data_IF_458355463837
#
_entry.id   IF_458355463837
#
_cell.length_a   1.000
_cell.length_b   1.000
_cell.length_c   1.000
_cell.angle_alpha   90.00
_cell.angle_beta   90.00
_cell.angle_gamma   90.00
#
_symmetry.space_group_name_H-M   'P 1'
#
loop_
_entity.id
_entity.type
_entity.pdbx_description
1 polymer ?
#
# COMPACT_ATOMS: atom_id res chain seq x y z
N UNK A 1 15.25 -24.99 28.81
CA UNK A 1 14.65 -23.55 29.05
C UNK A 1 14.47 -22.47 28.32
N UNK A 2 13.15 -22.68 28.28
CA UNK A 2 12.07 -21.73 27.35
C UNK A 2 12.26 -20.15 27.77
N UNK A 3 12.58 -18.92 26.45
CA UNK A 3 13.14 -17.96 27.08
C UNK A 3 11.60 -17.32 27.08
N UNK A 4 11.99 -16.24 28.09
CA UNK A 4 10.92 -15.46 28.62
C UNK A 4 11.10 -14.10 27.42
N UNK A 5 9.82 -14.22 26.59
CA UNK A 5 9.51 -13.22 25.95
C UNK A 5 8.98 -12.11 26.60
N UNK A 6 9.35 -11.21 26.64
CA UNK A 6 8.71 -9.96 27.51
C UNK A 6 7.26 -9.65 27.01
N UNK A 7 6.61 -8.87 27.23
CA UNK A 7 4.94 -8.82 27.35
C UNK A 7 5.35 -7.39 25.67
N UNK A 8 5.92 -6.93 25.83
CA UNK A 8 6.10 -5.80 24.93
C UNK A 8 6.26 -6.46 23.38
N UNK A 9 7.38 -7.05 23.22
CA UNK A 9 7.86 -8.19 22.55
C UNK A 9 6.95 -8.28 21.53
N UNK A 10 5.86 -8.92 22.45
CA UNK A 10 5.00 -9.88 22.10
C UNK A 10 3.87 -9.02 21.07
N UNK A 11 3.57 -8.03 21.73
CA UNK A 11 2.77 -7.02 21.20
C UNK A 11 3.29 -5.76 19.83
N UNK A 12 4.62 -6.08 20.20
CA UNK A 12 5.38 -5.28 18.66
C UNK A 12 5.45 -6.11 17.75
N UNK A 13 5.25 -7.45 17.91
CA UNK A 13 5.42 -8.50 16.72
C UNK A 13 3.79 -8.87 16.44
N UNK A 14 2.73 -8.69 17.22
CA UNK A 14 1.31 -8.93 16.36
C UNK A 14 0.79 -7.15 15.97
N UNK A 15 1.22 -6.30 16.23
CA UNK A 15 1.48 -5.05 15.37
C UNK A 15 2.31 -5.20 14.47
N UNK A 16 3.38 -5.68 14.16
CA UNK A 16 4.39 -6.07 12.71
C UNK A 16 3.49 -6.85 11.73
N UNK A 17 2.59 -8.14 12.89
CA UNK A 17 1.77 -9.19 11.88
C UNK A 17 1.04 -8.44 11.31
N UNK A 18 0.35 -7.72 12.16
CA UNK A 18 -0.73 -7.08 12.06
C UNK A 18 -1.14 -6.11 10.70
N UNK A 19 0.20 -5.07 10.23
CA UNK A 19 0.64 -4.98 9.41
C UNK A 19 0.63 -5.21 8.35
N UNK A 20 1.51 -6.11 8.29
CA UNK A 20 2.09 -7.41 7.57
C UNK A 20 0.98 -7.96 6.55
N UNK A 21 -0.25 -8.35 7.55
CA UNK A 21 -1.60 -8.81 6.81
C UNK A 21 -2.43 -8.23 6.81
N UNK A 22 -2.86 -7.03 7.25
CA UNK A 22 -3.58 -5.71 6.26
C UNK A 22 -3.23 -4.83 5.52
N UNK A 23 -1.59 -5.04 5.46
CA UNK A 23 -1.23 -4.73 3.89
C UNK A 23 -1.45 -5.39 2.54
N UNK A 24 -2.10 -6.96 3.09
CA UNK A 24 -2.04 -7.24 1.84
C UNK A 24 -3.69 -7.61 1.08
N UNK A 25 -4.81 -7.79 1.88
CA UNK A 25 -5.19 -7.43 1.60
C UNK A 25 -6.77 -6.07 0.99
N UNK A 26 -6.32 -4.86 1.86
CA UNK A 26 -6.83 -3.49 1.15
C UNK A 26 -6.02 -2.55 1.27
N UNK A 27 -4.34 -2.89 0.93
CA UNK A 27 -3.86 -1.65 1.08
C UNK A 27 -2.41 -2.58 0.01
N UNK A 28 -1.79 -1.36 -0.14
CA UNK A 28 -0.27 -1.54 -1.01
C UNK A 28 1.09 -0.97 -0.15
N UNK A 29 1.45 -1.19 0.59
CA UNK A 29 3.21 -0.72 1.16
C UNK A 29 3.98 -0.73 0.36
N UNK A 30 4.74 0.29 0.50
CA UNK A 30 5.90 0.84 -0.42
C UNK A 30 6.65 -0.37 0.11
N UNK A 31 7.14 -1.69 0.05
CA UNK A 31 7.85 -2.37 0.40
C UNK A 31 7.49 -3.39 -0.27
N UNK A 32 6.12 -3.27 -0.69
CA UNK A 32 5.14 -4.60 -1.37
C UNK A 32 5.55 -4.32 -2.92
N UNK A 33 5.82 -5.30 -3.67
CA UNK A 33 5.77 -4.94 -5.36
C UNK A 33 5.10 -4.84 -6.42
N UNK A 34 5.11 -3.66 -6.59
CA UNK A 34 4.80 -2.70 -7.55
C UNK A 34 4.18 -3.19 -9.37
N UNK A 35 3.07 -3.88 -9.66
CA UNK A 35 3.11 -4.49 -10.83
C UNK A 35 3.00 -3.21 -12.14
N UNK A 36 3.31 -3.56 -13.18
CA UNK A 36 4.06 -2.75 -14.36
C UNK A 36 2.31 -2.70 -14.74
N UNK A 37 1.95 -1.53 -14.36
CA UNK A 37 0.50 -0.81 -14.90
C UNK A 37 -0.52 -0.75 -16.36
N UNK A 38 1.19 -0.55 -17.19
CA UNK A 38 0.43 -0.66 -18.78
C UNK A 38 -0.10 -2.18 -19.21
N UNK A 39 0.70 -3.14 -18.48
CA UNK A 39 -0.07 -4.58 -18.98
C UNK A 39 -1.55 -5.16 -17.66
N UNK A 40 -2.13 -4.17 -16.82
CA UNK A 40 -2.93 -4.10 -16.43
C UNK A 40 -4.49 -4.27 -17.00
N UNK A 41 -5.92 -4.16 -17.25
CA UNK A 41 -6.95 -4.12 -17.03
C UNK A 41 -7.14 -2.74 -16.52
N UNK A 42 -8.31 -1.89 -16.86
CA UNK A 42 -9.30 -0.95 -15.97
C UNK A 42 -8.87 -0.94 -14.18
N UNK A 43 -10.32 -1.82 -14.58
CA UNK A 43 -10.13 -2.25 -12.99
C UNK A 43 -9.41 -2.61 -12.54
N UNK A 44 -8.83 -3.28 -12.84
CA UNK A 44 -7.47 -4.02 -11.95
C UNK A 44 -6.51 -2.09 -11.02
N UNK A 45 -6.26 -1.44 -11.86
CA UNK A 45 -5.73 -0.05 -11.90
C UNK A 45 -5.80 0.36 -11.18
N UNK A 46 -7.63 0.73 -11.22
CA UNK A 46 -8.76 1.17 -10.19
C UNK A 46 -8.56 0.83 -8.46
N UNK A 47 -8.37 -0.51 -8.64
CA UNK A 47 -7.71 -1.25 -7.54
C UNK A 47 -6.65 -1.34 -7.06
N UNK A 48 -5.68 -1.32 -7.86
CA UNK A 48 -4.61 -0.39 -7.43
C UNK A 48 -4.50 1.23 -6.73
N UNK A 49 -5.10 2.19 -7.66
CA UNK A 49 -5.14 3.59 -6.92
C UNK A 49 -6.06 3.42 -5.64
N UNK A 50 -7.09 2.77 -5.29
CA UNK A 50 -7.89 2.76 -4.56
C UNK A 50 -6.90 2.09 -3.20
N UNK A 51 -6.16 1.09 -2.98
CA UNK A 51 -4.92 0.67 -2.30
C UNK A 51 -3.82 1.42 -2.08
N UNK A 52 -3.69 2.33 -3.31
CA UNK A 52 -2.31 3.11 -2.79
C UNK A 52 -2.77 4.45 -1.85
N UNK A 53 -3.89 4.66 -2.38
CA UNK A 53 -4.46 5.48 -1.29
C UNK A 53 -4.77 5.42 0.48
N UNK A 54 -5.69 3.86 0.23
CA UNK A 54 -5.33 3.39 1.65
C UNK A 54 -4.35 3.32 2.46
N UNK A 55 -3.11 3.00 1.74
CA UNK A 55 -1.36 3.07 1.99
C UNK A 55 -1.57 4.97 2.49
N UNK A 56 -1.84 5.23 1.87
CA UNK A 56 -1.47 7.26 1.79
C UNK A 56 -2.25 7.76 3.58
N UNK A 57 -3.79 6.74 3.39
CA UNK A 57 -4.51 7.58 4.92
C UNK A 57 -3.90 6.60 6.06
N UNK A 58 -3.32 5.21 5.58
CA UNK A 58 -3.06 5.08 7.13
C UNK A 58 -1.36 5.72 7.22
N UNK A 59 -0.36 5.71 6.77
CA UNK A 59 0.49 6.78 6.70
C UNK A 59 0.60 7.89 7.38
N UNK A 60 -0.50 8.52 6.66
CA UNK A 60 -0.42 9.90 7.29
C UNK A 60 -1.28 9.80 8.78
N UNK A 61 -2.09 8.49 9.22
CA UNK A 61 -2.81 8.18 10.54
C UNK A 61 -1.81 7.94 11.60
N UNK A 62 -0.93 7.19 11.17
CA UNK A 62 -0.05 6.49 11.88
C UNK A 62 1.98 7.02 12.10
N UNK A 63 2.35 7.50 11.15
CA UNK A 63 3.50 8.13 10.77
C UNK A 63 3.57 9.29 10.21
N UNK A 64 2.44 10.01 10.21
CA UNK A 64 2.10 11.43 10.64
C UNK A 64 2.80 12.33 9.29
N UNK A 65 3.20 11.26 8.19
CA UNK A 65 3.71 12.12 6.52
C UNK A 65 3.46 10.31 6.20
N UNK A 66 2.91 10.83 4.63
CA UNK A 66 3.58 9.52 3.54
C UNK A 66 4.93 9.20 3.34
N UNK A 67 4.99 8.15 2.84
CA UNK A 67 6.25 7.59 2.51
C UNK A 67 6.17 7.98 1.08
N UNK A 68 7.47 8.11 0.35
CA UNK A 68 7.88 8.55 -0.51
C UNK A 68 7.49 8.16 -2.32
N UNK A 69 7.50 6.57 -1.95
CA UNK A 69 7.13 5.73 -2.88
C UNK A 69 6.18 5.38 -2.40
N UNK A 70 5.07 5.39 -1.84
CA UNK A 70 3.35 5.75 -1.71
C UNK A 70 2.90 6.73 -2.93
N UNK A 71 3.78 7.88 -2.50
CA UNK A 71 3.47 9.11 -3.49
C UNK A 71 3.65 8.79 -4.62
N UNK A 72 4.95 8.25 -4.62
CA UNK A 72 5.25 8.24 -6.35
C UNK A 72 4.91 7.08 -6.93
N UNK A 73 4.13 6.08 -6.45
CA UNK A 73 3.30 5.01 -6.86
C UNK A 73 1.14 6.06 -6.76
N UNK A 74 1.36 6.91 -6.57
CA UNK A 74 0.03 7.35 -6.99
C UNK A 74 0.08 8.14 -7.81
N UNK A 75 1.11 9.51 -7.86
CA UNK A 75 1.27 9.97 -9.36
C UNK A 75 1.29 8.79 -10.28
N UNK A 76 2.08 7.69 -10.29
CA UNK A 76 1.91 6.70 -11.82
C UNK A 76 0.84 5.81 -11.64
N UNK A 77 -0.04 5.45 -10.90
CA UNK A 77 -1.19 5.28 -10.87
C UNK A 77 -2.65 6.24 -12.00
N UNK A 78 -1.78 7.51 -11.80
CA UNK A 78 -3.04 8.78 -11.71
C UNK A 78 -2.67 8.95 -13.27
N UNK A 79 -1.21 8.88 -13.55
CA UNK A 79 -0.58 9.55 -14.82
C UNK A 79 -1.72 8.07 -16.18
N UNK A 80 -1.08 6.87 -15.57
CA UNK A 80 -2.17 6.00 -16.71
C UNK A 80 -3.58 5.93 -16.58
N UNK A 81 -4.20 6.01 -15.48
CA UNK A 81 -5.88 6.53 -15.48
C UNK A 81 -6.26 7.52 -16.29
N UNK A 82 -4.95 8.74 -16.10
CA UNK A 82 -5.33 9.80 -17.06
C UNK A 82 -5.38 9.47 -18.60
N UNK A 83 -4.28 8.41 -18.80
CA UNK A 83 -4.08 8.12 -20.20
C UNK A 83 -5.00 7.17 -21.18
N UNK A 84 -5.59 6.52 -19.87
CA UNK A 84 -6.99 5.37 -19.90
C UNK A 84 -8.20 6.52 -20.36
N UNK A 85 -8.37 7.61 -19.62
CA UNK A 85 -9.44 8.05 -20.17
C UNK A 85 -9.45 9.11 -21.25
N UNK A 86 -8.30 9.96 -21.68
CA UNK A 86 -7.70 9.90 -22.86
C UNK A 86 -8.16 9.36 -24.12
N UNK A 87 -8.03 7.87 -23.88
CA UNK A 87 -8.12 7.08 -25.65
C UNK A 87 -9.52 6.43 -25.14
N UNK A 88 -10.14 6.61 -24.05
CA UNK A 88 -11.49 5.82 -24.16
C UNK A 88 -12.71 7.27 -24.69
N UNK A 89 -12.35 8.32 -24.70
CA UNK A 89 -12.88 9.12 -25.33
C UNK A 89 -13.11 9.45 -26.72
#
# INVERSE_FOLDING_TARGET
MVPFVAPEAFESLKQALARQFASHESRLSPDDAFPDLTQLPTDAVEVINSKVHRELDFEYATDGDAHPETQFRLEEVNEELDTRDVLAG
#
